data_IF_542129633519
#
_entry.id   IF_542129633519
#
_cell.length_a   1.000
_cell.length_b   1.000
_cell.length_c   1.000
_cell.angle_alpha   90.00
_cell.angle_beta   90.00
_cell.angle_gamma   90.00
#
_symmetry.space_group_name_H-M   'P 1'
#
loop_
_entity.id
_entity.type
_entity.pdbx_description
1 polymer ?
#
# COMPACT_ATOMS: atom_id res chain seq x y z
N UNK A 1 15.79 24.73 13.36
CA UNK A 1 15.23 25.08 12.22
C UNK A 1 13.97 24.52 12.04
N UNK A 2 13.23 24.35 12.35
CA UNK A 2 12.01 23.96 11.80
C UNK A 2 11.42 23.59 10.66
N UNK A 3 11.58 22.70 9.85
CA UNK A 3 10.68 23.00 8.59
C UNK A 3 9.11 22.51 8.55
N UNK A 4 8.87 23.73 8.85
CA UNK A 4 7.03 23.52 9.12
C UNK A 4 6.30 22.81 7.48
N UNK A 5 6.55 21.92 7.58
CA UNK A 5 5.32 21.22 5.90
C UNK A 5 4.44 21.38 6.61
N UNK A 6 3.28 22.24 6.42
CA UNK A 6 2.14 23.24 6.21
C UNK A 6 1.37 22.30 4.95
N UNK A 7 1.49 20.77 5.04
CA UNK A 7 0.50 20.47 4.07
C UNK A 7 -0.22 19.69 4.53
N UNK A 8 -1.35 19.98 4.86
CA UNK A 8 -2.65 19.07 5.69
C UNK A 8 -3.38 17.57 4.47
N UNK A 9 -2.73 16.71 4.35
CA UNK A 9 -3.54 15.65 4.39
C UNK A 9 -3.25 15.06 2.48
N UNK A 10 -2.54 16.06 1.88
CA UNK A 10 -1.73 16.01 0.56
C UNK A 10 -0.94 14.42 0.03
N UNK A 11 -1.83 13.31 -0.53
CA UNK A 11 -1.24 12.32 -1.16
C UNK A 11 0.18 12.65 -1.49
N UNK A 12 0.60 13.54 -2.27
CA UNK A 12 1.96 14.04 -2.56
C UNK A 12 2.75 14.25 -2.01
N UNK A 13 3.02 14.54 -0.80
CA UNK A 13 4.32 13.87 0.50
C UNK A 13 4.72 12.27 0.64
N UNK A 14 4.07 11.89 0.64
CA UNK A 14 4.13 10.37 0.66
C UNK A 14 5.48 9.89 -0.28
N UNK A 15 5.45 10.28 -1.41
CA UNK A 15 6.25 9.86 -2.64
C UNK A 15 7.31 10.53 -2.88
N UNK A 16 7.81 11.59 -2.08
CA UNK A 16 8.88 12.22 -2.72
C UNK A 16 9.50 12.93 -1.08
N UNK A 17 9.73 12.17 -0.51
CA UNK A 17 10.38 12.13 1.02
C UNK A 17 11.31 11.19 1.05
N UNK A 18 12.73 11.15 0.98
CA UNK A 18 13.25 9.98 1.18
C UNK A 18 13.57 9.73 3.00
N UNK A 19 13.37 10.51 3.85
CA UNK A 19 13.10 10.19 4.97
C UNK A 19 12.52 9.93 6.25
N UNK A 20 11.34 9.22 5.56
CA UNK A 20 10.36 8.79 5.73
C UNK A 20 10.48 7.52 6.00
N UNK A 21 11.10 6.62 7.59
CA UNK A 21 10.78 5.45 8.59
C UNK A 21 9.35 5.54 8.77
N UNK A 22 8.85 4.14 7.63
CA UNK A 22 7.56 3.87 8.08
C UNK A 22 7.57 3.29 9.91
N UNK A 23 7.20 3.79 10.21
CA UNK A 23 6.65 3.20 11.67
C UNK A 23 5.61 2.10 11.42
N UNK A 24 5.25 1.47 12.10
CA UNK A 24 4.33 0.12 12.04
C UNK A 24 2.87 1.06 12.59
N UNK A 25 2.12 0.71 11.73
CA UNK A 25 0.24 1.02 11.90
C UNK A 25 0.19 0.58 13.56
N UNK A 26 -0.64 1.78 14.36
CA UNK A 26 -0.93 1.26 15.45
C UNK A 26 -2.40 0.77 15.04
N UNK A 27 -3.11 -0.01 16.08
CA UNK A 27 -4.41 -0.42 15.72
C UNK A 27 -4.96 1.01 15.81
N UNK A 28 -6.54 1.24 14.03
CA UNK A 28 -7.10 1.92 13.91
C UNK A 28 -8.55 0.80 14.03
N UNK A 29 -9.33 2.13 14.14
CA UNK A 29 -10.82 1.40 14.29
C UNK A 29 -11.38 2.26 13.03
N UNK A 30 -12.84 1.55 12.64
CA UNK A 30 -13.85 2.04 11.55
C UNK A 30 -13.72 3.38 11.28
N UNK A 31 -14.17 3.99 12.81
CA UNK A 31 -14.28 5.78 12.76
C UNK A 31 -13.11 6.63 12.20
N UNK A 32 -12.06 5.80 12.70
CA UNK A 32 -10.72 6.51 12.18
C UNK A 32 -10.19 6.12 10.72
N UNK A 33 -10.90 4.97 9.84
CA UNK A 33 -10.84 4.96 8.91
C UNK A 33 -11.34 6.15 7.73
N UNK A 34 -12.79 5.49 8.42
CA UNK A 34 -13.79 6.78 7.41
C UNK A 34 -13.35 8.59 7.32
N UNK A 35 -12.47 8.75 8.69
CA UNK A 35 -12.09 10.08 9.11
C UNK A 35 -11.03 10.47 8.10
N UNK A 36 -10.02 9.26 7.81
CA UNK A 36 -8.56 9.14 6.91
C UNK A 36 -9.82 9.62 5.47
N UNK A 37 -10.69 8.65 4.98
CA UNK A 37 -10.90 8.73 3.58
C UNK A 37 -12.60 10.13 3.55
N UNK A 38 -12.73 10.99 4.23
CA UNK A 38 -14.02 11.59 4.45
C UNK A 38 -13.45 12.23 2.82
N UNK A 39 -12.52 13.10 2.26
CA UNK A 39 -12.55 13.92 1.37
C UNK A 39 -12.77 12.83 -0.26
N UNK A 40 -12.77 11.98 0.13
CA UNK A 40 -12.63 10.77 -1.38
C UNK A 40 -13.89 10.61 -1.51
N UNK A 41 -14.68 11.96 -2.26
CA UNK A 41 -15.87 11.74 -2.87
C UNK A 41 -16.22 10.10 -4.25
N UNK A 42 -17.59 10.13 -4.03
CA UNK A 42 -18.32 9.39 -5.11
C UNK A 42 -18.26 7.35 -4.89
N UNK A 43 -17.52 6.85 -4.23
CA UNK A 43 -17.68 5.60 -4.00
C UNK A 43 -17.62 5.43 -2.21
N UNK A 44 -19.14 4.18 -2.04
CA UNK A 44 -19.05 4.13 -0.84
C UNK A 44 -17.74 3.50 -0.07
N UNK A 45 -16.77 3.59 1.05
CA UNK A 45 -15.46 3.07 1.68
C UNK A 45 -16.19 1.49 2.18
N UNK A 46 -15.85 0.92 1.10
CA UNK A 46 -15.79 -0.65 2.27
C UNK A 46 -15.06 -1.12 2.58
N UNK A 47 -14.89 -0.97 3.94
CA UNK A 47 -14.11 -1.19 5.25
C UNK A 47 -13.64 -2.98 5.13
N UNK A 48 -12.26 -3.21 5.57
CA UNK A 48 -12.05 -4.46 5.69
C UNK A 48 -12.38 -4.93 7.28
N UNK A 49 -12.37 -6.46 7.44
CA UNK A 49 -12.70 -6.85 8.60
C UNK A 49 -11.48 -6.63 9.34
N UNK A 50 -11.58 -5.87 10.72
CA UNK A 50 -10.43 -5.49 11.23
C UNK A 50 -10.40 -6.33 12.58
N UNK A 51 -10.90 -7.09 12.53
CA UNK A 51 -10.70 -8.26 13.98
C UNK A 51 -9.60 -9.10 13.85
N UNK A 52 -9.70 -9.61 12.77
CA UNK A 52 -8.62 -10.74 12.30
C UNK A 52 -7.01 -10.18 12.44
N UNK A 53 -6.55 -8.62 12.58
CA UNK A 53 -5.60 -8.25 12.28
C UNK A 53 -4.06 -7.92 13.32
N UNK A 54 -3.79 -9.14 12.52
CA UNK A 54 -2.27 -8.41 13.81
C UNK A 54 -1.28 -7.01 13.88
N UNK A 55 -1.85 -6.12 14.38
CA UNK A 55 -1.25 -4.84 14.17
C UNK A 55 0.17 -4.64 14.41
N UNK A 56 1.07 -5.57 15.20
CA UNK A 56 1.84 -5.77 15.37
C UNK A 56 3.36 -6.41 14.26
N UNK A 57 2.42 -6.49 13.09
CA UNK A 57 3.24 -7.41 11.69
C UNK A 57 3.12 -6.42 10.70
N UNK A 58 2.43 -4.99 10.68
CA UNK A 58 1.78 -4.24 9.93
C UNK A 58 2.71 -3.00 9.90
N UNK A 59 3.36 -2.98 8.74
CA UNK A 59 3.75 -1.68 8.07
C UNK A 59 2.98 -0.33 7.60
N UNK A 60 1.63 -1.50 7.08
CA UNK A 60 0.46 -0.31 6.50
C UNK A 60 -0.56 -1.52 6.32
N UNK A 61 -1.90 -0.78 6.37
CA UNK A 61 -2.85 -1.34 6.59
C UNK A 61 -3.30 -1.25 4.83
N UNK A 62 -3.33 -2.34 4.29
CA UNK A 62 -4.03 -2.42 2.54
C UNK A 62 -5.11 -3.24 2.27
N UNK A 63 -6.33 -2.86 1.68
CA UNK A 63 -7.23 -3.55 1.14
C UNK A 63 -7.99 -3.18 -0.26
N UNK A 64 -8.29 -4.33 -0.95
CA UNK A 64 -8.89 -4.14 -1.94
C UNK A 64 -10.72 -4.25 -1.52
N UNK A 65 -10.89 -2.70 -2.57
CA UNK A 65 -12.61 -2.80 -2.62
C UNK A 65 -12.68 -4.14 -3.28
N UNK A 66 -14.50 -4.65 -2.81
CA UNK A 66 -14.61 -5.38 -3.53
C UNK A 66 -15.36 -5.57 -4.79
N UNK A 67 -15.56 -4.66 -5.28
CA UNK A 67 -15.59 -4.35 -7.32
C UNK A 67 -14.25 -4.70 -7.89
N UNK A 68 -13.17 -4.79 -7.02
CA UNK A 68 -11.82 -5.01 -7.39
C UNK A 68 -10.54 -4.05 -8.50
N UNK A 69 -11.60 -3.05 -8.66
CA UNK A 69 -10.96 -1.73 -9.66
C UNK A 69 -10.22 -0.60 -8.40
N UNK A 70 -10.75 -0.86 -7.38
CA UNK A 70 -10.19 0.27 -5.99
C UNK A 70 -9.32 -0.39 -5.02
N UNK A 71 -8.07 0.05 -4.49
CA UNK A 71 -7.97 0.00 -3.43
C UNK A 71 -7.22 0.94 -1.84
N UNK A 72 -7.13 0.84 -0.93
CA UNK A 72 -7.09 1.67 0.28
C UNK A 72 -5.65 1.10 0.47
N UNK A 73 -4.79 2.61 0.89
CA UNK A 73 -3.76 1.82 1.96
C UNK A 73 -4.22 2.66 3.01
N UNK A 74 -3.44 2.51 4.08
CA UNK A 74 -3.48 3.45 5.15
C UNK A 74 -1.87 3.38 6.11
N UNK A 75 -1.30 3.88 6.20
CA UNK A 75 -0.15 3.94 7.21
C UNK A 75 -0.18 5.37 7.94
N UNK A 76 1.28 5.02 8.98
CA UNK A 76 1.55 6.43 9.68
C UNK A 76 2.54 7.07 8.66
N UNK A 77 2.69 8.17 9.09
CA UNK A 77 3.11 9.47 8.04
C UNK A 77 3.27 10.88 8.92
N UNK A 78 4.86 10.55 9.51
CA UNK A 78 4.98 12.06 10.34
C UNK A 78 3.87 11.68 12.01
N UNK A 79 3.72 10.71 12.07
CA UNK A 79 2.80 10.62 13.62
C UNK A 79 1.53 10.93 12.96
N UNK A 80 0.78 11.44 11.94
CA UNK A 80 -0.58 11.40 11.58
C UNK A 80 -0.71 9.94 10.59
N UNK A 81 -2.27 9.81 11.36
CA UNK A 81 -2.49 8.44 10.11
C UNK A 81 -2.82 8.93 8.57
N UNK A 82 -2.08 8.71 7.79
CA UNK A 82 -2.03 9.04 6.10
C UNK A 82 -3.16 7.83 5.42
N UNK A 83 -4.16 7.91 4.10
CA UNK A 83 -4.74 7.41 3.85
C UNK A 83 -4.84 7.29 2.36
N UNK A 84 -4.46 6.35 1.18
CA UNK A 84 -4.27 6.73 0.15
C UNK A 84 -5.58 5.98 -1.05
N UNK A 85 -6.04 6.24 -1.49
CA UNK A 85 -6.88 5.58 -2.43
C UNK A 85 -6.14 5.38 -3.98
N UNK A 86 -6.20 4.48 -4.29
CA UNK A 86 -5.55 3.65 -4.99
C UNK A 86 -6.79 3.10 -6.19
N UNK A 87 -6.17 2.81 -7.44
CA UNK A 87 -6.84 2.79 -8.75
C UNK A 87 -5.93 1.37 -9.22
N UNK A 88 -6.86 0.39 -9.35
CA UNK A 88 -6.22 -0.65 -9.56
C UNK A 88 -6.67 -0.99 -11.24
N UNK A 89 -5.39 -1.38 -11.75
CA UNK A 89 -5.31 -1.98 -13.05
C UNK A 89 -6.10 -3.41 -13.53
N UNK A 90 -7.35 -3.20 -14.08
CA UNK A 90 -8.24 -4.67 -14.00
C UNK A 90 -7.66 -5.79 -15.23
N UNK A 91 -7.03 -5.03 -15.98
CA UNK A 91 -6.44 -6.02 -17.25
C UNK A 91 -5.04 -6.36 -16.87
N UNK A 92 -5.14 -7.63 -16.73
CA UNK A 92 -4.15 -8.44 -16.00
C UNK A 92 -3.92 -9.02 -17.95
N UNK A 93 -2.67 -8.96 -18.30
CA UNK A 93 -2.11 -9.67 -19.55
C UNK A 93 -2.80 -11.21 -19.21
N UNK A 94 -3.27 -11.35 -20.52
CA UNK A 94 -3.56 -13.31 -21.01
C UNK A 94 -2.30 -13.71 -20.37
N UNK A 95 -1.43 -13.68 -20.76
CA UNK A 95 0.04 -14.50 -20.72
C UNK A 95 0.70 -14.19 -19.40
N UNK A 96 1.12 -15.46 -18.69
CA UNK A 96 2.15 -15.38 -17.51
C UNK A 96 3.45 -14.83 -17.59
N UNK A 97 3.26 -13.80 -16.38
CA UNK A 97 4.50 -13.35 -16.62
C UNK A 97 5.50 -13.52 -15.27
N UNK A 98 6.35 -13.13 -14.95
CA UNK A 98 6.92 -13.25 -13.95
C UNK A 98 7.05 -11.75 -13.61
N UNK A 99 6.88 -11.37 -12.37
CA UNK A 99 6.93 -9.67 -11.76
C UNK A 99 7.30 -9.70 -10.68
N UNK A 100 8.11 -8.55 -10.36
CA UNK A 100 8.46 -8.24 -9.35
C UNK A 100 7.31 -7.15 -8.50
N UNK A 101 7.68 -7.27 -7.04
CA UNK A 101 6.64 -6.39 -6.23
C UNK A 101 7.57 -4.75 -6.29
N UNK A 102 7.09 -3.34 -6.59
CA UNK A 102 7.88 -2.55 -6.40
C UNK A 102 8.13 -1.83 -4.77
N UNK A 103 7.67 -2.94 -3.50
CA UNK A 103 7.52 -2.32 -2.71
C UNK A 103 8.34 -3.62 -1.69
N UNK A 104 7.79 -4.63 -1.63
CA UNK A 104 8.56 -5.85 -1.33
C UNK A 104 9.81 -6.35 -1.83
N UNK A 105 10.07 -6.11 -3.10
CA UNK A 105 10.79 -6.90 -3.93
C UNK A 105 10.13 -8.64 -4.07
N UNK A 106 9.10 -8.73 -3.67
CA UNK A 106 8.32 -10.30 -3.62
C UNK A 106 8.27 -10.51 -5.36
N UNK A 107 8.84 -11.34 -5.71
CA UNK A 107 8.87 -12.11 -7.11
C UNK A 107 8.07 -13.51 -7.45
N UNK A 108 7.28 -13.07 -8.07
CA UNK A 108 5.86 -13.65 -8.97
C UNK A 108 5.84 -14.19 -9.90
N UNK A 109 6.01 -15.43 -10.32
CA UNK A 109 6.37 -15.92 -11.26
C UNK A 109 4.45 -15.65 -12.28
N UNK A 110 3.33 -15.79 -11.76
CA UNK A 110 2.60 -15.16 -12.57
C UNK A 110 1.57 -14.24 -11.52
N UNK A 111 0.94 -14.01 -11.92
CA UNK A 111 -0.90 -12.98 -11.45
C UNK A 111 -0.60 -12.48 -10.18
N UNK A 112 0.71 -12.27 -9.31
CA UNK A 112 0.83 -12.06 -7.67
C UNK A 112 0.57 -10.65 -7.39
N UNK A 113 0.74 -9.96 -8.74
CA UNK A 113 0.95 -8.62 -7.91
C UNK A 113 0.19 -7.73 -9.74
N UNK A 114 -0.04 -6.35 -8.92
CA UNK A 114 -1.22 -5.96 -9.46
C UNK A 114 -0.57 -4.20 -9.63
N UNK A 115 -0.87 -3.82 -10.74
CA UNK A 115 -0.66 -1.95 -11.17
C UNK A 115 -1.73 -1.74 -10.27
N UNK A 116 -1.32 -0.45 -9.47
CA UNK A 116 -1.92 0.32 -8.52
C UNK A 116 -1.79 1.81 -8.85
N UNK A 117 -2.04 2.66 -9.15
CA UNK A 117 -2.23 4.29 -9.16
C UNK A 117 -2.74 5.26 -8.70
N UNK A 118 -1.93 6.02 -8.23
CA UNK A 118 -3.00 7.40 -7.86
C UNK A 118 -2.55 9.06 -8.78
N UNK A 119 -3.41 9.56 -8.51
CA UNK A 119 -3.69 11.01 -9.08
C UNK A 119 -2.31 11.97 -8.29
N UNK A 120 -1.74 12.86 -8.78
CA UNK A 120 -0.93 13.69 -7.78
C UNK A 120 -1.98 14.98 -7.71
N UNK A 121 -2.12 15.34 -6.54
CA UNK A 121 -3.03 15.99 -6.30
C UNK A 121 -2.46 17.42 -6.89
N UNK A 122 -3.40 18.67 -7.31
CA UNK A 122 -3.07 19.72 -8.22
C UNK A 122 -2.82 19.53 -9.54
N UNK A 123 -2.84 18.29 -10.05
CA UNK A 123 -2.70 18.13 -11.31
C UNK A 123 -4.05 17.94 -12.29
N UNK A 124 -4.89 18.38 -11.47
CA UNK A 124 -6.47 17.70 -12.36
C UNK A 124 -6.71 16.68 -12.97
N UNK A 125 -5.77 15.42 -12.55
CA UNK A 125 -6.10 14.08 -13.00
C UNK A 125 -5.33 13.69 -14.21
N UNK A 126 -4.43 14.74 -14.76
CA UNK A 126 -3.26 14.41 -15.88
C UNK A 126 -1.89 14.20 -15.22
N UNK A 127 -1.73 13.62 -14.21
CA UNK A 127 -0.63 13.53 -13.62
C UNK A 127 -0.93 12.27 -12.42
N UNK A 128 -0.55 11.16 -13.33
CA UNK A 128 -0.78 9.69 -12.07
C UNK A 128 0.43 9.16 -11.91
N UNK A 129 0.97 8.75 -10.80
CA UNK A 129 1.82 7.79 -10.36
C UNK A 129 1.46 6.07 -9.70
N UNK A 130 2.23 5.47 -10.47
CA UNK A 130 1.57 3.93 -10.70
C UNK A 130 2.97 2.88 -10.38
N UNK A 131 2.58 2.41 -9.33
CA UNK A 131 3.77 1.02 -8.82
C UNK A 131 2.80 -0.79 -9.19
N UNK A 132 3.75 -1.71 -9.64
CA UNK A 132 3.61 -2.97 -9.19
C UNK A 132 3.46 -3.43 -8.37
N UNK A 133 2.52 -3.90 -7.02
CA UNK A 133 2.37 -3.94 -5.97
C UNK A 133 1.69 -5.13 -5.89
N UNK A 134 2.18 -6.11 -4.73
CA UNK A 134 0.81 -7.34 -4.34
C UNK A 134 0.25 -7.20 -4.75
N UNK A 135 -0.80 -8.04 -4.95
CA UNK A 135 -2.17 -7.32 -5.56
C UNK A 135 -3.38 -7.67 -4.34
N UNK A 136 -2.64 -8.13 -2.75
CA UNK A 136 -3.38 -7.92 -1.87
C UNK A 136 -3.21 -6.87 -1.01
N UNK A 137 -2.26 -6.42 -1.52
CA UNK A 137 -1.18 -5.55 -0.25
C UNK A 137 -0.65 -5.79 0.90
N UNK A 138 -0.32 -7.03 0.77
CA UNK A 138 0.24 -7.79 1.99
C UNK A 138 1.38 -7.57 2.18
N UNK A 139 2.07 -6.84 1.67
CA UNK A 139 3.94 -6.84 1.55
C UNK A 139 4.61 -6.80 2.97
N UNK A 140 4.03 -6.22 4.34
CA UNK A 140 4.15 -6.22 5.34
C UNK A 140 3.73 -7.71 6.00
N UNK A 141 2.99 -8.84 5.31
CA UNK A 141 3.23 -9.88 5.74
C UNK A 141 3.92 -10.89 5.08
N UNK A 142 4.33 -10.55 3.89
CA UNK A 142 5.07 -11.60 3.06
C UNK A 142 6.91 -11.01 3.11
N UNK A 143 6.93 -9.91 3.86
CA UNK A 143 8.68 -9.94 3.91
C UNK A 143 9.07 -10.26 5.35
N UNK A 144 7.76 -10.66 6.40
CA UNK A 144 7.70 -10.96 7.56
C UNK A 144 7.84 -12.81 7.26
N UNK A 145 7.54 -13.51 5.87
CA UNK A 145 6.80 -14.84 5.50
C UNK A 145 5.57 -15.57 6.00
N UNK A 146 5.41 -14.63 6.46
CA UNK A 146 3.79 -14.76 7.15
C UNK A 146 2.38 -15.18 6.00
N UNK A 147 2.59 -15.04 5.20
CA UNK A 147 1.91 -15.23 3.92
C UNK A 147 2.29 -16.85 3.11
N UNK A 148 1.60 -17.59 2.66
CA UNK A 148 2.11 -18.73 2.39
C UNK A 148 1.73 -18.39 0.61
N UNK A 149 3.08 -18.62 -0.49
CA UNK A 149 3.02 -18.32 -1.35
C UNK A 149 3.81 -19.56 -2.29
N UNK A 150 2.84 -19.66 -3.80
CA UNK A 150 3.53 -20.54 -5.05
C UNK A 150 4.92 -20.50 -4.37
N UNK A 151 5.58 -21.05 -5.11
CA UNK A 151 7.44 -21.35 -5.01
C UNK A 151 7.40 -19.97 -5.78
N UNK A 152 8.47 -19.24 -5.29
CA UNK A 152 8.67 -17.66 -6.39
C UNK A 152 10.19 -18.59 -6.90
N UNK A 153 10.13 -17.92 -7.53
CA UNK A 153 11.07 -17.95 -9.05
C UNK A 153 12.63 -17.66 -8.49
N UNK A 154 12.78 -16.74 -8.07
CA UNK A 154 13.83 -16.32 -6.66
C UNK A 154 13.88 -16.15 -5.47
N UNK A 155 13.99 -17.18 -4.45
CA UNK A 155 13.59 -17.50 -3.01
C UNK A 155 14.95 -16.02 -2.79
N UNK A 156 14.28 -15.35 -2.05
CA UNK A 156 15.14 -14.12 -1.17
C UNK A 156 15.71 -14.61 0.19
N UNK A 157 16.94 -14.27 0.15
CA UNK A 157 17.82 -14.78 1.31
C UNK A 157 18.36 -13.64 2.00
N UNK A 158 17.75 -12.62 2.02
CA UNK A 158 17.67 -11.34 3.14
C UNK A 158 17.08 -11.71 4.37
N UNK A 159 18.17 -11.19 5.24
CA UNK A 159 17.09 -10.98 6.84
C UNK A 159 15.73 -10.27 6.74
N UNK A 160 14.96 -10.29 7.31
CA UNK A 160 13.52 -9.76 7.46
C UNK A 160 13.89 -7.97 7.90
N UNK A 161 15.02 -8.10 8.40
CA UNK A 161 14.88 -6.58 9.07
C UNK A 161 15.73 -5.66 7.79
N UNK A 162 16.66 -5.80 6.97
CA UNK A 162 16.58 -5.59 5.68
C UNK A 162 15.88 -5.35 4.83
N UNK A 163 14.86 -6.59 4.94
CA UNK A 163 13.27 -6.68 3.84
C UNK A 163 12.29 -5.41 4.27
N UNK A 164 12.13 -5.20 6.00
CA UNK A 164 11.55 -4.16 6.00
C UNK A 164 11.83 -2.65 6.04
N UNK A 165 13.24 -2.52 6.00
CA UNK A 165 13.90 -1.43 5.89
C UNK A 165 13.75 -1.12 4.73
N UNK A 166 13.04 -1.93 3.06
CA UNK A 166 12.64 -1.19 1.98
C UNK A 166 11.60 -1.36 1.49
N UNK A 167 10.81 -1.67 2.62
CA UNK A 167 9.20 -1.17 2.31
C UNK A 167 8.72 0.23 2.86
#
# INVERSE_FOLDING_TARGET
>A
MSADCGLRGSAACIWLCPALRLTRVNPVNAKDLRGVFRQSSGTELALPNLTPIDWGVLDYLGWVHPSGAIAYVVMPVAGELCGLRLRRALNASARPRTRMCSWCHHVYRSRGTALFSVYVEGSDGRRSIANQVCRNLDCSLRIRNLVSDPPTYLPETLHIESKVGRL
#
